data_IF_295744597664
#
_entry.id   IF_295744597664
#
_cell.length_a   1.000
_cell.length_b   1.000
_cell.length_c   1.000
_cell.angle_alpha   90.00
_cell.angle_beta   90.00
_cell.angle_gamma   90.00
#
_symmetry.space_group_name_H-M   'P 1'
#
loop_
_entity.id
_entity.type
_entity.pdbx_description
1 polymer ?
#
# COMPACT_ATOMS: atom_id res chain seq x y z
N UNK A 1 13.20 -16.53 -1.33
CA UNK A 1 12.49 -17.41 0.14
C UNK A 1 11.24 -17.77 -0.62
N UNK A 2 11.39 -18.67 0.38
CA UNK A 2 9.85 -19.59 0.48
C UNK A 2 8.73 -18.60 1.51
N UNK A 3 7.85 -17.81 0.86
CA UNK A 3 7.12 -17.37 2.02
C UNK A 3 6.48 -18.17 2.73
N UNK A 4 6.60 -17.70 3.85
CA UNK A 4 6.25 -18.39 5.24
C UNK A 4 4.74 -19.38 5.61
N UNK A 5 4.73 -20.11 5.58
CA UNK A 5 3.16 -20.87 5.81
C UNK A 5 2.53 -20.28 6.46
N UNK A 6 2.39 -18.93 6.91
CA UNK A 6 1.13 -17.84 7.62
C UNK A 6 1.04 -17.21 6.66
N UNK A 7 1.61 -17.15 5.44
CA UNK A 7 0.82 -15.91 4.90
C UNK A 7 -0.33 -16.35 3.56
N UNK A 8 -1.32 -15.77 3.15
CA UNK A 8 -2.10 -16.54 2.86
C UNK A 8 -2.85 -15.34 1.75
N UNK A 9 -2.98 -15.58 0.07
CA UNK A 9 -3.54 -14.81 -0.72
C UNK A 9 -5.13 -14.73 -0.35
N UNK A 10 -5.80 -13.55 0.13
CA UNK A 10 -6.82 -13.30 0.03
C UNK A 10 -8.29 -13.33 -1.32
N UNK A 11 -7.68 -12.19 -1.95
CA UNK A 11 -7.99 -11.94 -2.97
C UNK A 11 -7.09 -11.51 -4.14
N UNK A 12 -7.21 -11.83 -5.74
CA UNK A 12 -6.93 -11.00 -6.51
C UNK A 12 -7.82 -10.72 -7.73
N UNK A 13 -7.48 -9.90 -8.23
CA UNK A 13 -8.62 -9.29 -9.23
C UNK A 13 -7.84 -9.40 -10.58
N UNK A 14 -8.56 -9.99 -11.68
CA UNK A 14 -8.22 -9.09 -13.34
C UNK A 14 -8.76 -8.22 -13.20
N UNK A 15 -7.85 -7.17 -13.93
CA UNK A 15 -8.38 -5.48 -14.20
C UNK A 15 -9.12 -5.29 -15.43
N UNK A 16 -10.42 -5.46 -15.66
CA UNK A 16 -11.42 -5.52 -16.58
C UNK A 16 -12.48 -4.05 -16.44
N UNK A 17 -11.91 -3.15 -16.57
CA UNK A 17 -11.99 -1.34 -16.76
C UNK A 17 -12.79 -1.28 -15.36
N UNK A 18 -12.71 -1.69 -14.05
CA UNK A 18 -13.13 -1.12 -13.04
C UNK A 18 -11.91 -0.39 -12.08
N UNK A 19 -10.85 -0.17 -12.16
CA UNK A 19 -9.47 -0.08 -11.26
C UNK A 19 -9.68 -0.73 -10.15
N UNK A 20 -9.22 -0.16 -8.97
CA UNK A 20 -8.90 -1.29 -7.98
C UNK A 20 -10.43 -1.33 -6.70
N UNK A 21 -11.75 -0.88 -7.71
CA UNK A 21 -13.00 -0.68 -6.42
C UNK A 21 -13.09 -1.99 -5.91
N UNK A 22 -13.24 -3.00 -6.83
CA UNK A 22 -14.01 -4.30 -6.78
C UNK A 22 -12.96 -4.98 -5.53
N UNK A 23 -11.19 -4.92 -5.87
CA UNK A 23 -10.25 -4.85 -4.22
C UNK A 23 -10.66 -4.14 -3.34
N UNK A 24 -10.57 -3.11 -3.51
CA UNK A 24 -11.26 -2.21 -2.31
C UNK A 24 -12.34 -2.30 -1.20
N UNK A 25 -13.42 -2.78 -2.32
CA UNK A 25 -14.79 -3.29 -1.28
C UNK A 25 -14.63 -4.89 -0.92
N UNK A 26 -13.65 -5.40 -1.69
CA UNK A 26 -13.48 -7.23 -1.43
C UNK A 26 -12.36 -6.94 0.08
N UNK A 27 -11.92 -5.83 0.08
CA UNK A 27 -10.43 -5.82 1.68
C UNK A 27 -11.47 -4.88 3.16
N UNK A 28 -12.66 -4.62 2.80
CA UNK A 28 -13.29 -4.35 3.83
C UNK A 28 -14.06 -5.47 4.15
N UNK A 29 -14.92 -5.81 3.19
CA UNK A 29 -15.53 -7.19 3.25
C UNK A 29 -14.89 -8.32 3.82
N UNK A 30 -13.54 -8.70 4.08
CA UNK A 30 -12.70 -9.11 4.70
C UNK A 30 -12.93 -8.95 5.88
N UNK A 31 -12.16 -7.98 6.75
CA UNK A 31 -11.97 -7.17 7.69
C UNK A 31 -13.18 -7.24 8.11
N UNK A 32 -14.45 -6.77 7.95
CA UNK A 32 -15.56 -7.01 8.51
C UNK A 32 -16.01 -8.73 8.71
N UNK A 33 -15.77 -9.40 8.33
CA UNK A 33 -15.71 -10.90 8.64
C UNK A 33 -14.86 -11.44 9.50
N UNK A 34 -14.10 -10.82 9.96
CA UNK A 34 -13.13 -11.71 10.97
C UNK A 34 -13.68 -10.90 12.57
N UNK A 35 -13.68 -12.60 13.13
CA UNK A 35 -13.38 -12.09 14.61
C UNK A 35 -11.87 -11.50 15.39
N UNK A 36 -10.93 -11.58 14.63
CA UNK A 36 -9.90 -11.06 15.42
C UNK A 36 -9.24 -10.79 14.23
N UNK A 37 -8.65 -9.49 15.22
CA UNK A 37 -7.75 -8.35 13.87
C UNK A 37 -6.55 -9.30 13.39
N UNK A 38 -6.02 -8.56 12.17
CA UNK A 38 -5.32 -9.28 11.11
C UNK A 38 -4.30 -8.35 10.73
N UNK A 39 -3.53 -8.47 10.05
CA UNK A 39 -2.64 -7.49 9.34
C UNK A 39 -2.53 -8.01 8.34
N UNK A 40 -2.81 -7.04 7.28
CA UNK A 40 -2.77 -6.87 5.69
C UNK A 40 -2.45 -6.60 4.78
N UNK A 41 -1.86 -6.91 3.69
CA UNK A 41 -1.05 -6.31 2.63
C UNK A 41 -2.02 -5.74 1.70
N UNK A 42 -1.87 -4.55 0.92
CA UNK A 42 -2.27 -4.28 -0.06
C UNK A 42 -1.28 -4.32 -1.16
N UNK A 43 -1.61 -4.18 -2.15
CA UNK A 43 -0.56 -3.86 -3.06
C UNK A 43 -0.88 -4.02 -4.62
N UNK A 44 -0.52 -3.98 -5.70
CA UNK A 44 -0.84 -3.84 -6.98
C UNK A 44 0.13 -4.07 -7.85
N UNK A 45 -0.58 -4.03 -9.25
CA UNK A 45 0.93 -4.26 -10.32
C UNK A 45 1.24 -2.79 -10.64
N UNK A 46 2.03 -1.81 -10.01
CA UNK A 46 2.57 -0.49 -10.40
C UNK A 46 3.33 -0.45 -11.50
N UNK A 47 3.01 0.29 -12.56
CA UNK A 47 3.49 0.98 -14.46
C UNK A 47 3.30 -0.23 -15.22
N UNK A 48 1.99 -1.14 -15.76
CA UNK A 48 2.00 -1.87 -16.90
C UNK A 48 1.78 -1.15 -17.68
N UNK A 49 1.02 0.41 -17.76
CA UNK A 49 0.04 1.47 -18.35
C UNK A 49 1.74 2.10 -19.38
N UNK A 50 2.88 1.71 -18.75
CA UNK A 50 3.73 2.54 -18.83
C UNK A 50 5.19 1.93 -19.83
N UNK A 51 4.62 0.59 -19.49
CA UNK A 51 5.60 -0.26 -20.32
C UNK A 51 6.07 0.10 -21.98
N UNK A 52 7.05 0.17 -22.35
CA UNK A 52 7.62 0.48 -23.68
C UNK A 52 7.37 2.07 -23.88
N UNK A 53 7.59 2.89 -22.73
CA UNK A 53 7.70 4.33 -22.80
C UNK A 53 8.83 5.07 -22.03
N UNK A 54 9.15 5.97 -22.45
CA UNK A 54 9.94 6.86 -21.77
C UNK A 54 10.46 6.44 -19.87
N UNK A 55 8.90 6.16 -19.15
CA UNK A 55 9.01 6.48 -17.68
C UNK A 55 8.76 4.99 -17.48
N UNK A 56 9.15 3.97 -18.36
CA UNK A 56 9.13 2.68 -17.89
C UNK A 56 10.28 2.03 -16.54
N UNK A 57 11.51 3.04 -16.99
CA UNK A 57 12.33 2.72 -15.67
C UNK A 57 12.18 3.17 -14.47
N UNK A 58 11.62 4.72 -14.22
CA UNK A 58 11.03 4.96 -13.35
C UNK A 58 10.13 4.05 -12.75
N UNK A 59 9.52 3.73 -13.34
CA UNK A 59 7.75 2.89 -12.72
C UNK A 59 8.63 1.65 -12.13
N UNK A 60 9.63 1.07 -13.07
CA UNK A 60 10.33 -0.33 -12.48
C UNK A 60 10.90 0.40 -11.07
N UNK A 61 11.68 1.03 -10.69
CA UNK A 61 12.43 1.41 -9.84
C UNK A 61 11.33 1.97 -8.73
N UNK A 62 10.29 2.62 -8.71
CA UNK A 62 9.57 2.64 -7.81
C UNK A 62 8.97 1.34 -7.44
N UNK A 63 8.38 0.82 -8.22
CA UNK A 63 7.92 -0.15 -7.96
C UNK A 63 9.26 -1.18 -6.96
N UNK A 64 10.64 -1.37 -7.01
CA UNK A 64 10.88 -2.65 -6.29
C UNK A 64 11.22 -1.55 -4.96
N UNK A 65 11.12 -0.62 -5.11
CA UNK A 65 11.08 0.55 -4.03
C UNK A 65 10.33 -0.01 -3.41
N UNK A 66 8.63 -0.17 -3.53
CA UNK A 66 7.65 -0.49 -2.21
C UNK A 66 8.15 -1.79 -2.11
N UNK A 67 8.25 -2.73 -3.16
CA UNK A 67 8.07 -4.05 -2.91
C UNK A 67 9.80 -4.03 -1.51
N UNK A 68 10.67 -3.62 -2.25
CA UNK A 68 11.50 -3.53 -0.63
C UNK A 68 11.42 -3.65 0.49
N UNK A 69 10.42 -2.45 0.91
CA UNK A 69 10.01 -2.21 2.12
C UNK A 69 9.03 -2.85 2.74
N UNK A 70 7.88 -3.17 1.18
CA UNK A 70 6.65 -3.90 1.86
C UNK A 70 6.75 -4.95 2.00
N UNK A 71 7.24 -5.99 0.88
CA UNK A 71 7.11 -7.13 0.53
C UNK A 71 8.71 -7.96 1.09
N UNK A 72 9.70 -7.51 0.90
CA UNK A 72 10.93 -8.17 1.23
C UNK A 72 11.40 -8.25 2.56
N UNK A 73 11.08 -7.18 3.35
CA UNK A 73 11.02 -6.56 4.52
C UNK A 73 10.19 -6.31 5.31
N UNK A 74 8.64 -7.41 4.93
CA UNK A 74 7.90 -7.68 5.38
C UNK A 74 7.49 -7.80 7.03
N UNK A 75 8.29 -8.38 7.98
CA UNK A 75 8.80 -8.41 9.09
C UNK A 75 9.08 -7.35 9.63
N UNK A 76 9.43 -6.64 8.94
CA UNK A 76 9.99 -5.08 9.91
C UNK A 76 8.25 -4.15 9.86
N UNK A 77 7.68 -4.44 8.75
CA UNK A 77 6.32 -3.91 8.63
C UNK A 77 5.57 -5.03 9.86
N UNK A 78 5.60 -6.03 10.16
CA UNK A 78 4.91 -6.80 10.93
C UNK A 78 5.15 -6.01 12.45
N UNK A 79 6.26 -5.96 12.75
CA UNK A 79 6.89 -5.58 13.90
C UNK A 79 6.22 -3.83 14.29
N UNK A 80 6.64 -3.36 13.30
CA UNK A 80 5.64 -1.58 13.56
C UNK A 80 4.19 -1.99 14.17
N UNK A 81 3.82 -2.83 13.20
CA UNK A 81 2.20 -2.89 13.47
C UNK A 81 1.76 -3.84 15.01
N UNK A 82 2.81 -4.58 15.36
CA UNK A 82 2.92 -5.00 17.05
C UNK A 82 3.32 -3.89 18.17
N UNK A 83 4.02 -2.81 17.70
CA UNK A 83 4.68 -1.61 17.93
C UNK A 83 3.04 -0.67 18.39
N UNK A 84 2.25 -0.86 18.33
CA UNK A 84 0.59 0.01 18.39
C UNK A 84 0.10 1.12 16.93
N UNK A 85 1.62 0.70 15.56
CA UNK A 85 1.03 1.39 14.19
C UNK A 85 0.23 0.99 14.05
N UNK A 86 -0.89 1.17 13.15
CA UNK A 86 -2.18 0.70 12.91
C UNK A 86 -1.18 0.78 11.38
N UNK A 87 -1.04 1.16 10.52
CA UNK A 87 -0.65 1.15 9.46
C UNK A 87 0.90 1.09 8.95
N UNK A 88 1.15 0.74 7.78
CA UNK A 88 2.71 0.58 7.36
C UNK A 88 3.30 0.73 6.42
N UNK A 89 4.00 1.20 5.90
CA UNK A 89 4.68 1.42 4.32
C UNK A 89 5.43 2.20 4.27
N UNK A 90 6.19 2.82 2.95
CA UNK A 90 6.55 3.58 3.19
C UNK A 90 6.13 4.98 2.13
N UNK A 91 7.02 6.40 2.04
CA UNK A 91 6.68 7.32 1.52
C UNK A 91 5.24 7.64 1.67
N UNK A 92 5.39 8.03 2.86
CA UNK A 92 3.74 8.63 3.39
C UNK A 92 4.02 10.41 2.83
N UNK A 93 2.74 10.90 2.62
CA UNK A 93 2.63 11.84 1.37
C UNK A 93 1.15 12.73 2.51
N UNK A 94 1.51 13.83 3.00
CA UNK A 94 0.36 14.44 3.39
C UNK A 94 -0.22 15.58 2.48
N UNK A 95 0.06 15.23 1.51
CA UNK A 95 -0.54 16.39 0.32
C UNK A 95 -1.49 16.07 -0.21
N UNK A 96 -2.05 15.30 -1.54
CA UNK A 96 -3.33 15.23 -2.56
C UNK A 96 -4.23 14.84 -1.78
N UNK A 97 -4.37 13.88 -0.55
CA UNK A 97 -5.43 13.32 -0.06
C UNK A 97 -5.71 13.42 1.60
N UNK A 98 -6.34 12.87 2.21
CA UNK A 98 -5.83 13.24 4.04
C UNK A 98 -4.80 12.49 4.44
N UNK A 99 -3.87 11.99 3.77
CA UNK A 99 -2.30 11.49 3.65
C UNK A 99 -2.53 10.06 3.04
N UNK A 100 -1.51 9.65 2.77
CA UNK A 100 -1.43 8.27 2.05
C UNK A 100 -0.18 7.71 1.86
N UNK A 101 0.37 6.11 1.21
CA UNK A 101 1.91 5.80 1.08
C UNK A 101 1.94 6.35 -0.14
N UNK A 102 2.67 6.66 -0.81
CA UNK A 102 2.73 7.18 -2.20
C UNK A 102 3.09 5.82 -3.13
N UNK A 103 2.05 5.29 -3.82
CA UNK A 103 2.37 3.99 -4.71
C UNK A 103 1.63 3.23 -4.26
N UNK A 104 0.68 3.19 -3.11
CA UNK A 104 -0.31 2.14 -2.55
C UNK A 104 -0.04 0.81 -2.35
N UNK A 105 1.34 0.67 -1.73
CA UNK A 105 1.90 -0.74 -1.22
C UNK A 105 1.95 -0.44 0.25
N UNK A 106 1.25 -0.80 1.29
CA UNK A 106 0.60 -1.12 2.53
C UNK A 106 0.58 -2.19 3.41
N UNK A 107 0.87 -2.24 4.50
CA UNK A 107 0.17 -2.87 5.92
C UNK A 107 -0.87 -2.39 6.49
N UNK A 108 -1.80 -2.66 7.03
CA UNK A 108 -2.82 -2.21 7.57
C UNK A 108 -3.49 -3.09 8.77
N UNK A 109 -3.34 -2.62 10.16
CA UNK A 109 -4.63 -4.06 10.88
C UNK A 109 -5.89 -3.63 10.42
N UNK A 110 -6.58 -4.79 10.18
CA UNK A 110 -8.08 -5.20 10.11
C UNK A 110 -8.88 -4.35 11.11
N UNK A 111 -8.64 -4.02 12.13
CA UNK A 111 -9.32 -3.04 13.24
C UNK A 111 -9.35 -1.64 12.60
N UNK A 112 -7.84 -1.18 12.11
CA UNK A 112 -8.18 -0.12 10.90
C UNK A 112 -9.43 0.19 10.05
N UNK A 113 -9.41 -0.88 9.33
CA UNK A 113 -10.00 -1.04 8.07
C UNK A 113 -11.41 -1.40 8.52
N UNK A 114 -11.89 -2.34 9.58
CA UNK A 114 -13.22 -1.84 9.73
C UNK A 114 -14.00 -0.23 10.58
N UNK A 115 -13.15 0.32 11.20
CA UNK A 115 -13.40 1.50 11.38
C UNK A 115 -13.41 2.77 9.62
N UNK A 116 -13.18 2.31 8.98
CA UNK A 116 -13.41 3.32 7.96
C UNK A 116 -14.80 2.93 7.24
N UNK A 117 -15.52 3.77 6.85
CA UNK A 117 -16.86 3.81 6.24
C UNK A 117 -16.63 3.12 5.30
N UNK A 118 -17.57 2.32 4.81
CA UNK A 118 -17.81 1.33 3.59
C UNK A 118 -17.69 2.15 2.17
N UNK A 119 -18.39 3.56 2.52
CA UNK A 119 -18.74 4.72 1.06
C UNK A 119 -16.93 4.94 0.56
N UNK A 120 -16.48 4.84 1.45
CA UNK A 120 -14.44 5.35 1.13
C UNK A 120 -14.16 3.98 0.12
N UNK A 121 -14.21 3.15 0.15
CA UNK A 121 -13.89 2.10 -0.77
C UNK A 121 -14.81 1.57 -1.87
N UNK A 122 -15.20 2.88 -2.23
CA UNK A 122 -15.78 3.57 -3.41
C UNK A 122 -15.18 3.93 -4.62
N UNK A 123 -15.40 4.02 -6.08
CA UNK A 123 -15.12 4.91 -7.08
C UNK A 123 -16.08 5.89 -6.78
N UNK A 124 -17.35 6.06 -6.18
CA UNK A 124 -18.21 7.25 -5.89
C UNK A 124 -17.78 8.02 -4.73
N UNK A 125 -16.95 7.74 -3.60
CA UNK A 125 -16.52 8.58 -2.97
C UNK A 125 -15.54 9.69 -3.45
N UNK A 126 -15.60 10.61 -2.74
CA UNK A 126 -14.94 11.85 -2.42
C UNK A 126 -13.63 11.97 -3.24
N UNK A 127 -13.28 10.76 -3.13
CA UNK A 127 -11.92 10.39 -3.56
C UNK A 127 -11.69 9.39 -5.25
N UNK A 128 -12.77 9.21 -5.72
CA UNK A 128 -13.03 8.56 -6.94
C UNK A 128 -12.26 7.13 -7.19
N UNK A 129 -11.34 7.14 -8.30
CA UNK A 129 -10.15 5.77 -8.43
C UNK A 129 -9.25 5.92 -7.94
N UNK A 130 -8.59 6.97 -6.65
CA UNK A 130 -8.13 6.78 -5.86
C UNK A 130 -8.30 6.69 -4.71
N UNK A 131 -9.63 5.71 -4.18
CA UNK A 131 -10.27 5.56 -3.19
C UNK A 131 -9.52 4.39 -2.16
N UNK A 132 -8.73 3.59 -3.03
CA UNK A 132 -7.57 2.83 -2.03
C UNK A 132 -6.65 2.91 -2.19
N UNK A 133 -5.65 4.23 -2.64
CA UNK A 133 -4.53 5.37 -2.24
C UNK A 133 -4.77 6.38 -1.22
N UNK A 134 -6.06 6.47 -0.84
CA UNK A 134 -6.32 7.52 0.05
C UNK A 134 -7.24 6.70 1.31
N UNK A 135 -7.10 5.43 1.94
CA UNK A 135 -7.59 4.70 2.68
C UNK A 135 -6.81 4.89 3.76
N UNK A 136 -5.46 4.72 3.66
CA UNK A 136 -4.70 4.89 5.02
C UNK A 136 -4.87 6.30 5.81
N UNK A 137 -5.18 7.67 4.87
CA UNK A 137 -5.52 8.95 5.71
C UNK A 137 -6.87 8.94 5.83
N UNK A 138 -7.94 8.30 5.38
CA UNK A 138 -9.40 8.49 5.41
C UNK A 138 -9.35 8.82 7.07
N UNK A 139 -9.30 8.27 8.10
CA UNK A 139 -9.55 8.69 9.29
C UNK A 139 -7.58 8.77 10.08
N UNK A 140 -8.01 9.18 11.33
CA UNK A 140 -7.11 9.71 11.99
C UNK A 140 -6.50 8.44 12.80
N UNK A 141 -5.19 7.79 12.66
CA UNK A 141 -4.60 6.62 13.04
C UNK A 141 -3.08 6.81 13.44
N UNK A 142 -2.15 6.01 14.03
CA UNK A 142 -0.62 5.89 14.14
C UNK A 142 -0.72 5.45 12.43
N UNK A 143 0.36 5.86 11.64
CA UNK A 143 1.34 5.45 10.68
C UNK A 143 2.67 5.31 10.90
N UNK A 144 2.96 4.30 9.93
CA UNK A 144 4.48 4.30 10.26
C UNK A 144 5.07 4.34 8.64
N UNK A 145 5.81 5.12 8.77
CA UNK A 145 7.22 5.24 7.31
C UNK A 145 8.46 4.65 7.37
N UNK A 146 8.52 3.75 6.49
CA UNK A 146 10.89 3.48 6.77
C UNK A 146 11.25 4.44 6.14
N UNK A 147 10.69 4.75 5.03
CA UNK A 147 11.59 5.78 4.29
C UNK A 147 10.59 6.91 3.86
N UNK A 148 10.86 8.37 4.00
CA UNK A 148 9.87 9.36 3.31
C UNK A 148 11.24 9.91 3.12
N UNK A 149 11.20 10.27 1.42
CA UNK A 149 11.62 11.44 0.71
C UNK A 149 10.73 12.88 0.60
N UNK A 150 11.04 13.90 0.36
CA UNK A 150 10.49 15.11 0.52
C UNK A 150 9.96 15.28 -0.87
N UNK A 151 10.00 14.54 -1.89
CA UNK A 151 8.74 14.55 -3.12
C UNK A 151 8.17 13.38 -3.22
N UNK A 152 7.28 13.68 -3.71
CA UNK A 152 6.32 12.36 -5.00
C UNK A 152 7.04 12.23 -5.68
N UNK A 153 6.84 10.23 -5.65
CA UNK A 153 7.82 9.58 -6.50
C UNK A 153 7.33 9.40 -7.63
N UNK A 154 6.30 9.99 -8.50
CA UNK A 154 5.93 10.31 -9.38
C UNK A 154 6.83 11.16 -10.30
N UNK A 155 7.77 10.42 -11.39
CA UNK A 155 8.58 11.00 -11.72
C UNK A 155 10.06 11.05 -11.37
N UNK A 156 10.21 10.22 -9.97
CA UNK A 156 11.69 10.42 -9.56
C UNK A 156 11.74 9.26 -9.29
N UNK A 157 13.36 8.93 -9.93
CA UNK A 157 13.58 7.83 -9.70
C UNK A 157 14.38 7.23 -8.93
N UNK A 158 14.04 6.81 -7.59
CA UNK A 158 14.82 6.14 -6.51
C UNK A 158 15.59 4.73 -7.14
N UNK A 159 17.15 4.73 -7.05
CA UNK A 159 18.19 3.64 -7.47
C UNK A 159 18.08 2.83 -6.42
N UNK A 160 18.09 0.84 -6.12
CA UNK A 160 18.35 0.43 -4.98
C UNK A 160 19.44 1.01 -4.66
N UNK A 161 20.15 1.57 -4.95
CA UNK A 161 21.85 1.59 -3.77
C UNK A 161 21.18 2.69 -2.95
N UNK A 162 19.91 3.67 -3.10
CA UNK A 162 20.02 4.62 -2.10
C UNK A 162 19.18 3.78 -0.70
N UNK A 163 18.99 2.53 -1.13
CA UNK A 163 17.48 2.31 0.42
C UNK A 163 18.29 0.50 0.61
N UNK A 164 19.16 0.27 -0.08
CA UNK A 164 19.35 -1.09 0.12
C UNK A 164 20.49 -1.59 1.05
N UNK A 165 20.52 -1.91 1.76
CA UNK A 165 21.50 -2.86 3.04
C UNK A 165 23.45 -2.84 2.86
N UNK A 166 23.57 -2.72 1.47
CA UNK A 166 24.75 -3.10 0.57
C UNK A 166 25.67 -2.07 0.67
N UNK A 167 25.47 -1.06 0.71
CA UNK A 167 26.22 0.64 0.76
C UNK A 167 26.68 0.77 2.45
N UNK A 168 26.14 0.10 3.37
CA UNK A 168 26.95 0.23 4.62
C UNK A 168 28.33 -0.31 5.03
#
# INVERSE_FOLDING_TARGET
MPLDSNIDFIYQQKNENQWEQDTATAFKHYADSLTEDEYVLYFHNKGPTRYKTSEEMGSKYWRHYLEYFTILKWKDCVQKLNESFESCGVQWFDGFYSGHYSGTFYWMNTSLIKRIPIEYFSNTSKYGRFCIEALPGVIEHNNFSFHTIQHDLYGYTIHPSEYTENNK
#
